data_IF_634087495922
#
_entry.id   IF_634087495922
#
_cell.length_a   1.000
_cell.length_b   1.000
_cell.length_c   1.000
_cell.angle_alpha   90.00
_cell.angle_beta   90.00
_cell.angle_gamma   90.00
#
_symmetry.space_group_name_H-M   'P 1'
#
loop_
_entity.id
_entity.type
_entity.pdbx_description
1 polymer ?
#
# COMPACT_ATOMS: atom_id res chain seq x y z
N UNK A 1 -15.24 -19.42 -20.85
CA UNK A 1 -14.86 -18.68 -19.56
C UNK A 1 -13.38 -18.24 -19.76
N UNK A 2 -13.09 -16.89 -20.68
CA UNK A 2 -11.58 -16.30 -20.30
C UNK A 2 -11.31 -16.18 -18.82
N UNK A 3 -10.00 -16.75 -18.31
CA UNK A 3 -9.71 -16.22 -16.58
C UNK A 3 -8.92 -15.44 -17.34
N UNK A 4 -9.25 -14.28 -16.37
CA UNK A 4 -8.64 -13.09 -16.62
C UNK A 4 -7.69 -12.62 -16.02
N UNK A 5 -7.26 -13.55 -15.05
CA UNK A 5 -6.27 -13.26 -14.01
C UNK A 5 -5.94 -14.57 -13.40
N UNK A 6 -5.10 -15.07 -12.42
CA UNK A 6 -4.72 -16.06 -11.24
C UNK A 6 -4.03 -15.32 -10.55
N UNK A 7 -4.12 -15.51 -8.89
CA UNK A 7 -3.72 -15.16 -8.10
C UNK A 7 -4.04 -16.57 -6.83
N UNK A 8 -3.16 -15.85 -5.75
CA UNK A 8 -3.61 -16.50 -4.25
C UNK A 8 -4.38 -15.55 -3.09
N UNK A 9 -4.37 -16.42 -2.27
CA UNK A 9 -5.12 -15.78 -1.05
C UNK A 9 -5.25 -16.44 -0.56
N UNK A 10 -5.58 -15.35 1.56
CA UNK A 10 -5.41 -16.53 2.38
C UNK A 10 -6.23 -16.38 3.36
N UNK A 11 -7.40 -17.60 4.02
CA UNK A 11 -8.23 -17.23 4.43
C UNK A 11 -7.85 -16.88 6.22
N UNK A 12 -8.22 -15.68 6.48
CA UNK A 12 -7.89 -15.06 7.97
C UNK A 12 -8.61 -15.20 8.58
N UNK A 13 -10.42 -15.01 8.03
CA UNK A 13 -11.42 -14.80 9.52
C UNK A 13 -12.22 -16.50 8.85
N UNK A 14 -13.07 -16.49 9.96
CA UNK A 14 -14.52 -17.59 9.73
C UNK A 14 -15.48 -16.63 11.14
N UNK A 15 -16.51 -16.61 10.62
CA UNK A 15 -17.43 -15.80 11.48
C UNK A 15 -18.67 -16.30 10.86
N UNK A 16 -19.16 -17.20 11.52
CA UNK A 16 -20.78 -18.15 11.59
C UNK A 16 -20.60 -18.99 10.10
N UNK A 17 -21.50 -18.29 9.15
CA UNK A 17 -21.80 -18.91 7.95
C UNK A 17 -20.68 -18.28 6.99
N UNK A 18 -19.65 -17.65 6.83
CA UNK A 18 -18.77 -16.88 5.86
C UNK A 18 -17.42 -17.08 6.40
N UNK A 19 -16.60 -16.84 5.53
CA UNK A 19 -15.25 -16.84 5.83
C UNK A 19 -14.65 -15.71 4.58
N UNK A 20 -13.35 -14.96 5.33
CA UNK A 20 -12.75 -14.11 4.83
C UNK A 20 -11.53 -14.21 4.25
N UNK A 21 -11.17 -14.17 3.22
CA UNK A 21 -10.12 -14.46 2.36
C UNK A 21 -9.35 -12.50 1.74
N UNK A 22 -7.54 -12.69 2.57
CA UNK A 22 -7.30 -11.61 1.69
C UNK A 22 -6.70 -11.74 0.83
N UNK A 23 -6.30 -11.26 0.08
CA UNK A 23 -6.03 -11.06 -1.38
C UNK A 23 -5.34 -9.70 -1.98
N UNK A 24 -4.14 -9.82 -2.85
CA UNK A 24 -4.60 -8.32 -3.48
C UNK A 24 -4.99 -7.85 -4.48
N UNK A 25 -5.10 -6.54 -4.71
CA UNK A 25 -6.37 -5.67 -5.27
C UNK A 25 -6.06 -6.20 -6.61
N UNK A 26 -4.97 -6.29 -7.54
CA UNK A 26 -4.53 -6.41 -9.21
C UNK A 26 -5.28 -7.68 -9.40
N UNK A 27 -4.86 -8.80 -8.39
CA UNK A 27 -5.54 -10.33 -8.42
C UNK A 27 -6.78 -10.46 -9.02
N UNK A 28 -8.09 -9.38 -8.27
CA UNK A 28 -9.59 -9.33 -8.65
C UNK A 28 -10.01 -8.43 -9.31
N UNK A 29 -9.09 -7.50 -9.67
CA UNK A 29 -10.07 -6.03 -10.03
C UNK A 29 -10.57 -6.37 -11.46
N UNK A 30 -11.04 -5.77 -12.07
CA UNK A 30 -12.35 -5.95 -13.47
C UNK A 30 -12.67 -7.21 -13.17
N UNK A 31 -12.29 -8.45 -12.31
CA UNK A 31 -12.98 -9.92 -12.15
C UNK A 31 -14.53 -9.51 -12.06
N UNK A 32 -15.55 -10.33 -13.31
CA UNK A 32 -16.76 -10.51 -13.36
C UNK A 32 -17.50 -11.56 -11.76
N UNK A 33 -16.37 -12.56 -11.98
CA UNK A 33 -16.65 -13.86 -11.19
C UNK A 33 -15.21 -14.08 -10.19
N UNK A 34 -15.57 -14.55 -8.93
CA UNK A 34 -14.17 -15.04 -8.13
C UNK A 34 -14.61 -16.75 -7.71
N UNK A 35 -13.68 -17.55 -8.23
CA UNK A 35 -13.76 -19.00 -8.12
C UNK A 35 -12.58 -18.78 -7.56
N UNK A 36 -12.54 -19.56 -6.01
CA UNK A 36 -11.43 -19.74 -5.28
C UNK A 36 -11.14 -21.45 -5.29
N UNK A 37 -10.15 -22.04 -5.86
CA UNK A 37 -9.58 -23.14 -5.48
C UNK A 37 -8.98 -23.44 -3.76
N UNK A 38 -9.33 -24.69 -3.28
CA UNK A 38 -9.48 -24.46 -1.81
C UNK A 38 -7.94 -25.77 -1.96
N UNK A 39 -7.37 -25.75 -1.01
CA UNK A 39 -5.93 -26.82 -0.56
C UNK A 39 -6.57 -28.40 -1.24
N UNK A 40 -7.80 -28.39 -0.71
CA UNK A 40 -8.44 -30.02 -1.18
C UNK A 40 -8.98 -30.06 -2.98
N UNK A 41 -8.61 -29.12 -3.46
CA UNK A 41 -8.94 -28.75 -5.12
C UNK A 41 -10.60 -28.69 -5.19
N UNK A 42 -11.46 -28.33 -4.50
CA UNK A 42 -12.50 -27.96 -3.99
C UNK A 42 -12.82 -26.89 -5.10
N UNK A 43 -13.66 -26.15 -5.74
CA UNK A 43 -13.91 -24.95 -5.70
C UNK A 43 -14.90 -24.34 -4.70
N UNK A 44 -14.95 -22.89 -4.38
CA UNK A 44 -15.98 -21.97 -3.99
C UNK A 44 -16.41 -20.66 -5.12
N UNK A 45 -16.98 -20.30 -4.58
CA UNK A 45 -17.65 -19.03 -5.25
C UNK A 45 -17.54 -17.63 -4.60
N UNK A 46 -16.54 -16.76 -4.83
CA UNK A 46 -16.31 -15.73 -3.88
C UNK A 46 -16.87 -14.50 -3.98
N UNK A 47 -17.44 -14.26 -3.27
CA UNK A 47 -18.07 -12.51 -3.04
C UNK A 47 -16.49 -11.03 -2.66
N UNK A 48 -16.53 -10.09 -3.92
CA UNK A 48 -15.86 -8.94 -3.01
C UNK A 48 -16.49 -8.47 -2.38
N UNK A 49 -15.72 -8.47 -0.93
CA UNK A 49 -16.12 -7.21 0.44
C UNK A 49 -15.90 -5.67 -0.40
N UNK A 50 -14.77 -5.59 -0.46
CA UNK A 50 -13.78 -4.08 -0.54
C UNK A 50 -12.59 -4.37 -1.26
N UNK A 51 -12.12 -3.52 -1.73
CA UNK A 51 -10.84 -3.35 -2.41
C UNK A 51 -10.01 -1.88 -1.89
N UNK A 52 -8.64 -1.92 -2.54
CA UNK A 52 -7.78 -0.82 -2.25
C UNK A 52 -6.68 -0.72 -3.39
N UNK A 53 -6.81 0.22 -4.22
CA UNK A 53 -5.82 0.59 -5.09
C UNK A 53 -4.62 1.23 -4.69
N UNK A 54 -4.67 1.99 -3.28
CA UNK A 54 -3.39 2.68 -3.11
C UNK A 54 -2.00 1.01 -2.18
N UNK A 55 -3.39 0.36 -1.57
CA UNK A 55 -2.41 -0.66 -0.84
C UNK A 55 -2.58 -2.06 -1.39
N UNK A 56 -2.49 -2.00 -2.44
CA UNK A 56 -3.01 -3.25 -3.03
C UNK A 56 -3.20 -4.49 -2.97
N UNK A 57 -4.42 -4.23 -1.96
CA UNK A 57 -5.07 -4.98 -0.97
C UNK A 57 -6.41 -5.26 -1.65
N UNK A 58 -7.35 -6.70 -0.88
CA UNK A 58 -8.93 -7.01 -0.90
C UNK A 58 -9.21 -7.74 -0.43
N UNK A 59 -10.40 -7.89 -0.46
CA UNK A 59 -11.14 -8.64 0.48
C UNK A 59 -12.00 -9.28 0.01
N UNK A 60 -12.38 -10.79 0.11
CA UNK A 60 -13.48 -11.84 -0.71
C UNK A 60 -14.18 -12.76 0.49
N UNK A 61 -15.21 -12.66 0.33
CA UNK A 61 -16.28 -13.60 1.18
C UNK A 61 -16.26 -14.65 0.30
N UNK A 62 -16.49 -15.91 0.98
CA UNK A 62 -17.04 -17.03 0.70
C UNK A 62 -17.72 -18.16 1.97
N UNK A 63 -18.06 -18.84 1.41
CA UNK A 63 -19.11 -19.62 2.48
C UNK A 63 -18.18 -20.43 3.16
N UNK A 64 -18.45 -20.49 4.54
CA UNK A 64 -16.95 -21.32 5.78
C UNK A 64 -17.44 -22.68 5.96
N UNK A 65 -18.77 -23.06 4.61
CA UNK A 65 -18.66 -24.56 4.84
C UNK A 65 -17.60 -25.59 4.88
N UNK A 66 -16.66 -25.27 4.05
CA UNK A 66 -15.54 -26.10 3.36
C UNK A 66 -13.90 -25.59 4.34
N UNK A 67 -14.46 -24.51 5.05
CA UNK A 67 -12.75 -24.09 5.87
C UNK A 67 -13.67 -24.65 6.99
N UNK A 68 -11.70 -25.32 7.20
CA UNK A 68 -11.69 -26.00 8.67
C UNK A 68 -10.65 -25.14 9.13
N UNK A 69 -9.44 -24.61 9.05
CA UNK A 69 -8.35 -23.84 9.61
C UNK A 69 -8.59 -21.92 8.91
N UNK A 70 -7.92 -20.90 9.89
CA UNK A 70 -7.56 -19.79 9.58
C UNK A 70 -6.15 -19.65 9.61
N UNK A 71 -5.65 -18.44 8.68
CA UNK A 71 -4.30 -18.23 9.23
C UNK A 71 -4.25 -17.34 10.27
N UNK A 72 -2.95 -17.35 11.05
CA UNK A 72 -3.06 -16.04 11.76
C UNK A 72 -1.80 -15.21 11.73
N UNK A 73 -2.01 -13.74 12.22
CA UNK A 73 -0.72 -12.82 11.52
C UNK A 73 0.10 -12.60 12.61
N UNK A 74 1.15 -12.83 12.58
CA UNK A 74 2.10 -12.43 13.32
C UNK A 74 2.55 -10.60 13.09
N UNK A 75 3.11 -10.10 14.53
CA UNK A 75 3.31 -8.95 14.48
C UNK A 75 4.49 -8.12 13.79
N UNK A 76 4.41 -7.89 12.30
CA UNK A 76 5.41 -7.34 11.58
C UNK A 76 6.45 -6.17 12.22
N UNK A 77 5.83 -5.96 13.13
CA UNK A 77 6.73 -4.57 13.66
C UNK A 77 8.34 -5.48 14.63
N UNK A 78 7.65 -6.85 15.08
CA UNK A 78 8.88 -7.58 15.96
C UNK A 78 9.63 -8.60 15.22
N UNK A 79 9.45 -8.09 13.40
CA UNK A 79 10.14 -9.15 12.61
C UNK A 79 12.17 -8.36 13.09
N UNK A 80 12.96 -9.47 12.45
CA UNK A 80 14.45 -9.18 12.37
C UNK A 80 14.55 -9.59 11.34
N UNK A 81 15.69 -8.98 10.16
CA UNK A 81 16.54 -9.09 9.61
C UNK A 81 17.57 -10.41 9.62
N UNK A 82 17.26 -11.30 8.93
CA UNK A 82 17.99 -12.53 8.69
C UNK A 82 17.39 -13.96 9.25
N UNK A 83 15.54 -13.47 9.83
CA UNK A 83 14.65 -14.49 10.13
C UNK A 83 14.34 -15.28 8.97
N UNK A 84 14.09 -16.57 8.97
CA UNK A 84 13.23 -17.25 7.89
C UNK A 84 12.32 -16.48 7.61
N UNK A 85 11.74 -16.99 6.49
CA UNK A 85 10.41 -16.21 5.56
C UNK A 85 10.53 -17.22 4.62
N UNK A 86 8.63 -17.87 4.77
CA UNK A 86 8.42 -18.52 3.78
C UNK A 86 7.05 -18.30 2.75
N UNK A 87 7.53 -18.03 1.54
CA UNK A 87 6.16 -17.64 0.61
C UNK A 87 5.61 -18.71 0.24
N UNK A 88 4.17 -18.69 0.04
CA UNK A 88 3.79 -19.54 -0.18
C UNK A 88 1.93 -18.93 -1.04
N UNK A 89 1.72 -19.68 -2.29
CA UNK A 89 1.41 -19.47 -2.91
C UNK A 89 1.09 -20.62 -4.41
N UNK A 90 0.34 -19.88 -5.29
CA UNK A 90 0.49 -20.26 -6.70
C UNK A 90 1.08 -20.20 -8.11
N UNK A 91 2.03 -20.11 -8.30
CA UNK A 91 3.45 -19.52 -9.43
C UNK A 91 2.63 -19.91 -10.67
N UNK A 92 2.66 -19.37 -11.56
CA UNK A 92 2.24 -19.73 -13.07
C UNK A 92 0.89 -20.12 -12.74
N UNK A 93 -0.05 -19.89 -12.03
CA UNK A 93 -1.83 -20.81 -11.63
C UNK A 93 -1.73 -21.83 -10.97
N UNK A 94 -3.12 -22.41 -11.50
CA UNK A 94 -3.37 -23.40 -10.20
C UNK A 94 -2.85 -25.07 -10.35
N UNK A 95 -1.98 -24.99 -11.34
CA UNK A 95 -1.31 -25.97 -11.43
C UNK A 95 -0.05 -26.70 -10.72
N UNK A 96 0.47 -25.32 -10.22
CA UNK A 96 1.28 -25.15 -9.43
C UNK A 96 0.95 -24.51 -7.81
N UNK A 97 -0.66 -24.91 -7.11
CA UNK A 97 -1.04 -24.51 -6.55
C UNK A 97 -0.77 -25.15 -4.88
N UNK A 98 -0.14 -23.96 -4.16
CA UNK A 98 0.07 -24.33 -2.68
C UNK A 98 1.82 -24.57 -2.33
N UNK A 99 2.55 -24.07 -3.75
CA UNK A 99 4.02 -23.89 -4.21
C UNK A 99 4.42 -23.29 -2.77
N UNK A 100 5.21 -23.44 -2.42
CA UNK A 100 6.40 -23.35 -1.50
C UNK A 100 7.94 -23.15 -1.30
N UNK A 101 8.45 -21.64 -0.84
CA UNK A 101 9.57 -21.75 -1.55
C UNK A 101 9.98 -20.74 -0.09
N UNK A 102 11.77 -20.74 0.46
CA UNK A 102 12.16 -20.90 1.49
C UNK A 102 13.26 -19.36 1.31
N UNK A 103 12.77 -18.47 1.86
CA UNK A 103 14.11 -17.69 1.95
C UNK A 103 14.49 -17.04 3.34
N UNK A 104 14.76 -15.51 3.09
CA UNK A 104 14.67 -14.61 5.09
C UNK A 104 14.34 -13.87 4.53
N UNK A 105 14.11 -12.83 5.54
CA UNK A 105 13.59 -11.27 5.20
C UNK A 105 14.99 -10.52 5.25
N UNK A 106 14.75 -10.01 4.35
CA UNK A 106 16.45 -9.14 3.77
C UNK A 106 15.98 -7.61 4.11
N UNK A 107 15.08 -6.88 4.37
CA UNK A 107 14.47 -5.80 4.89
C UNK A 107 13.41 -5.74 5.55
N UNK A 108 13.53 -5.13 6.56
CA UNK A 108 11.47 -4.51 7.22
C UNK A 108 11.05 -3.65 6.29
N UNK A 109 11.96 -2.58 6.21
CA UNK A 109 10.99 -1.38 5.32
C UNK A 109 11.58 -0.95 4.13
N UNK A 110 11.43 -1.57 3.24
CA UNK A 110 11.48 -0.79 1.55
C UNK A 110 10.40 0.04 1.43
N UNK A 111 10.69 1.43 1.24
CA UNK A 111 9.81 1.73 0.27
C UNK A 111 9.44 1.67 -0.88
N UNK A 112 8.82 1.28 -1.30
CA UNK A 112 8.63 0.90 -3.22
C UNK A 112 8.11 2.11 -3.65
N UNK A 113 8.05 2.69 -4.80
CA UNK A 113 7.21 3.35 -5.44
C UNK A 113 7.12 2.82 -6.50
N UNK A 114 5.64 2.49 -6.97
CA UNK A 114 5.21 2.61 -7.82
C UNK A 114 3.99 3.04 -8.75
N UNK A 115 3.53 2.70 -9.85
CA UNK A 115 2.06 2.83 -10.32
C UNK A 115 0.94 2.26 -10.15
N UNK A 116 0.11 2.54 -9.46
CA UNK A 116 -1.55 2.13 -9.75
C UNK A 116 -1.99 1.31 -10.26
N UNK A 117 -3.19 0.89 -10.68
CA UNK A 117 -4.18 0.36 -11.62
C UNK A 117 -4.89 1.66 -12.41
N UNK A 118 -5.02 2.97 -11.38
CA UNK A 118 -5.22 4.14 -12.22
C UNK A 118 -4.07 5.08 -12.43
N UNK A 119 -2.54 4.68 -12.98
CA UNK A 119 -1.45 5.51 -13.36
C UNK A 119 -0.75 6.37 -11.80
N UNK A 120 -1.47 6.00 -11.07
CA UNK A 120 -0.88 7.16 -10.11
C UNK A 120 0.48 6.97 -9.37
N UNK A 121 0.95 7.22 -9.23
CA UNK A 121 2.27 6.93 -7.96
C UNK A 121 2.38 7.18 -6.64
N UNK A 122 2.13 5.87 -6.58
CA UNK A 122 2.22 5.22 -4.64
C UNK A 122 3.37 4.84 -4.31
N UNK A 123 3.46 5.22 -2.93
CA UNK A 123 4.55 4.47 -2.19
C UNK A 123 4.23 3.30 -0.98
N UNK A 124 4.93 2.56 -1.07
CA UNK A 124 4.09 1.85 -0.08
C UNK A 124 5.64 1.21 0.96
N UNK A 125 5.58 0.96 1.90
CA UNK A 125 6.46 0.00 2.89
C UNK A 125 6.06 -1.81 2.25
N UNK A 126 7.65 -2.37 2.36
CA UNK A 126 7.15 -3.55 1.91
C UNK A 126 8.44 -4.17 3.04
N UNK A 127 7.98 -5.53 3.28
CA UNK A 127 9.13 -6.47 3.38
C UNK A 127 9.59 -7.20 2.47
N UNK A 128 11.21 -6.85 2.65
CA UNK A 128 11.79 -7.07 1.57
C UNK A 128 12.42 -9.25 1.96
N UNK A 129 12.46 -10.51 0.86
CA UNK A 129 12.54 -11.46 0.92
C UNK A 129 13.50 -11.78 -0.17
N UNK A 130 14.27 -12.66 0.07
CA UNK A 130 14.79 -13.34 -0.69
C UNK A 130 14.23 -14.72 -1.65
N UNK A 131 13.18 -15.42 -0.58
CA UNK A 131 11.87 -16.25 -1.28
C UNK A 131 11.59 -15.93 -2.54
N UNK A 132 11.40 -16.88 -3.62
CA UNK A 132 10.91 -16.66 -4.59
C UNK A 132 9.67 -16.18 -4.52
N UNK A 133 9.64 -15.01 -4.99
CA UNK A 133 8.13 -14.66 -5.91
C UNK A 133 7.86 -14.28 -7.06
N UNK A 134 6.74 -14.69 -7.60
CA UNK A 134 6.64 -14.83 -9.04
C UNK A 134 5.23 -14.55 -9.20
N UNK A 135 4.88 -14.19 -10.26
CA UNK A 135 3.53 -14.04 -10.51
C UNK A 135 2.62 -15.28 -10.54
N UNK A 136 1.40 -15.08 -9.65
CA UNK A 136 0.60 -16.07 -8.97
C UNK A 136 0.85 -16.23 -7.69
N UNK A 137 1.87 -15.90 -7.08
CA UNK A 137 2.24 -15.69 -5.74
C UNK A 137 1.42 -14.74 -4.86
N UNK A 138 1.35 -13.52 -5.76
CA UNK A 138 0.22 -12.30 -5.42
C UNK A 138 -0.77 -12.93 -4.39
N UNK A 139 -0.89 -11.89 -3.40
CA UNK A 139 -2.44 -12.31 -2.43
C UNK A 139 -2.01 -13.18 -1.33
N UNK A 140 -1.12 -14.25 -1.61
CA UNK A 140 -0.60 -15.51 -0.95
C UNK A 140 0.25 -15.07 0.03
N UNK A 141 0.51 -15.98 1.47
CA UNK A 141 1.09 -15.67 2.73
C UNK A 141 2.51 -15.28 2.55
N UNK A 142 3.36 -14.99 3.58
CA UNK A 142 4.50 -14.94 3.44
C UNK A 142 4.56 -14.91 5.05
N UNK A 143 5.17 -16.23 5.40
CA UNK A 143 4.86 -16.63 6.88
C UNK A 143 6.34 -16.63 7.90
N UNK A 144 6.21 -17.03 8.89
CA UNK A 144 7.38 -16.95 9.83
C UNK A 144 7.71 -18.54 10.03
N UNK A 145 8.37 -19.46 10.98
CA UNK A 145 8.80 -20.71 10.87
C UNK A 145 7.61 -21.23 11.94
N UNK A 146 6.57 -20.42 12.70
CA UNK A 146 5.58 -20.84 13.80
C UNK A 146 4.67 -21.05 12.63
N UNK A 147 4.22 -20.63 11.46
CA UNK A 147 3.10 -20.07 10.53
C UNK A 147 2.33 -19.59 10.52
N UNK A 148 2.96 -18.15 11.37
CA UNK A 148 1.95 -17.50 11.28
C UNK A 148 2.19 -16.29 9.90
N UNK A 149 1.56 -15.38 9.84
CA UNK A 149 1.58 -14.29 8.59
C UNK A 149 2.26 -13.23 9.01
N UNK A 150 3.50 -12.96 8.18
CA UNK A 150 4.25 -11.84 8.39
C UNK A 150 3.87 -10.67 7.66
N UNK A 151 3.45 -11.32 6.22
CA UNK A 151 2.94 -10.54 4.90
C UNK A 151 2.20 -11.13 4.34
N UNK A 152 1.75 -10.07 3.04
CA UNK A 152 1.09 -10.60 1.83
C UNK A 152 2.18 -10.60 0.34
N UNK A 153 2.16 -11.14 0.12
CA UNK A 153 3.10 -11.68 -1.05
C UNK A 153 2.47 -10.70 -2.14
N UNK A 154 3.40 -9.63 -2.74
CA UNK A 154 3.04 -9.01 -4.24
C UNK A 154 3.89 -9.27 -4.94
N UNK A 155 3.80 -9.83 -6.19
CA UNK A 155 4.69 -9.68 -7.97
C UNK A 155 4.71 -8.95 -8.31
N UNK A 156 3.53 -7.45 -8.29
CA UNK A 156 3.47 -6.02 -8.89
C UNK A 156 4.46 -5.41 -7.83
N UNK A 157 5.17 -5.68 -6.85
CA UNK A 157 6.00 -4.88 -5.67
C UNK A 157 7.00 -5.32 -6.70
N UNK A 158 7.46 -6.60 -6.98
CA UNK A 158 8.23 -7.47 -7.44
C UNK A 158 8.94 -6.53 -8.40
N UNK A 159 8.29 -6.91 -9.61
CA UNK A 159 8.26 -6.23 -11.21
C UNK A 159 8.68 -4.78 -11.02
N UNK A 160 8.73 -3.68 -10.43
CA UNK A 160 8.29 -2.41 -10.57
C UNK A 160 10.20 -2.37 -9.79
N UNK A 161 10.81 -3.02 -9.04
CA UNK A 161 12.14 -3.35 -8.88
C UNK A 161 13.16 -3.42 -9.84
N UNK A 162 12.86 -4.15 -10.73
CA UNK A 162 13.32 -4.35 -12.23
C UNK A 162 13.96 -3.33 -12.64
N UNK A 163 15.53 -2.96 -13.05
CA UNK A 163 15.80 -2.16 -14.31
C UNK A 163 15.62 -2.77 -15.57
N UNK A 164 15.19 -1.97 -16.45
CA UNK A 164 14.95 -2.03 -17.36
C UNK A 164 15.37 -3.09 -18.27
N UNK A 165 14.30 -3.83 -18.61
CA UNK A 165 14.87 -5.46 -19.25
C UNK A 165 15.71 -6.59 -18.27
N UNK A 166 15.80 -6.23 -17.61
CA UNK A 166 16.65 -7.43 -16.25
C UNK A 166 15.74 -7.89 -14.94
N UNK A 167 15.03 -9.57 -14.77
CA UNK A 167 14.33 -9.60 -14.04
C UNK A 167 15.65 -9.50 -12.90
N UNK A 168 15.51 -9.24 -11.91
CA UNK A 168 16.18 -9.18 -10.56
C UNK A 168 16.10 -10.96 -9.80
N UNK A 169 17.01 -11.57 -9.86
CA UNK A 169 16.42 -12.27 -9.15
C UNK A 169 16.61 -12.29 -7.45
N UNK A 170 16.39 -12.45 -6.67
CA UNK A 170 16.34 -12.69 -5.27
C UNK A 170 16.03 -11.56 -4.44
N UNK A 171 14.75 -10.73 -5.15
CA UNK A 171 14.37 -9.40 -4.31
C UNK A 171 13.00 -9.84 -4.42
N UNK A 172 12.36 -10.63 -3.49
CA UNK A 172 10.45 -10.26 -3.22
C UNK A 172 10.45 -9.51 -2.45
N UNK A 173 9.08 -9.46 -2.48
CA UNK A 173 8.00 -8.14 -1.38
C UNK A 173 6.89 -8.74 -0.70
N UNK A 174 6.67 -8.31 0.14
CA UNK A 174 5.03 -8.76 0.94
C UNK A 174 4.78 -6.93 1.40
N UNK A 175 3.64 -7.36 1.73
CA UNK A 175 2.74 -6.24 2.52
C UNK A 175 2.59 -6.44 3.78
N UNK A 176 3.45 -5.61 4.52
CA UNK A 176 3.62 -6.09 5.98
C UNK A 176 2.30 -6.62 6.56
N UNK A 177 1.90 -7.62 7.39
CA UNK A 177 1.09 -7.90 8.33
C UNK A 177 0.29 -6.78 9.36
N UNK A 178 0.95 -5.90 9.80
CA UNK A 178 0.66 -4.94 10.69
C UNK A 178 -0.45 -3.61 9.72
N UNK A 179 0.21 -3.70 8.14
CA UNK A 179 -0.65 -2.65 7.41
C UNK A 179 -1.98 -3.66 6.97
N UNK A 180 -1.34 -4.85 6.56
CA UNK A 180 -3.12 -6.04 6.12
C UNK A 180 -3.87 -6.05 7.00
N UNK A 181 -3.53 -5.97 8.55
CA UNK A 181 -5.23 -6.01 9.41
C UNK A 181 -5.45 -4.82 9.55
N UNK A 182 -4.68 -3.47 9.50
CA UNK A 182 -5.32 -2.31 9.46
C UNK A 182 -6.46 -2.22 8.04
N UNK A 183 -6.01 -2.48 6.90
CA UNK A 183 -6.49 -2.44 5.94
C UNK A 183 -7.57 -3.41 6.06
N UNK A 184 -7.40 -4.67 6.12
CA UNK A 184 -9.25 -5.58 5.78
C UNK A 184 -9.96 -5.64 6.92
N UNK A 185 -9.67 -4.60 8.18
CA UNK A 185 -10.71 -4.09 9.09
C UNK A 185 -11.23 -3.18 8.24
N UNK A 186 -10.79 -2.33 7.51
CA UNK A 186 -11.71 -1.11 6.74
C UNK A 186 -12.36 -2.02 6.10
N UNK A 187 -11.93 -2.43 4.86
CA UNK A 187 -12.36 -3.46 3.72
C UNK A 187 -13.36 -3.98 4.23
N UNK A 188 -13.38 -4.78 5.51
CA UNK A 188 -14.58 -5.67 6.02
C UNK A 188 -15.39 -4.82 6.07
N UNK A 189 -15.53 -3.72 6.86
CA UNK A 189 -16.49 -3.05 7.53
C UNK A 189 -17.20 -1.50 6.63
N UNK A 190 -16.42 -0.99 5.85
CA UNK A 190 -16.99 0.27 5.04
C UNK A 190 -16.73 -0.01 3.72
N UNK A 191 -16.05 -1.50 3.25
CA UNK A 191 -15.98 -1.74 1.76
C UNK A 191 -14.55 -1.12 1.18
N UNK A 192 -14.38 -0.12 1.77
CA UNK A 192 -13.07 0.52 1.29
C UNK A 192 -12.33 1.08 2.19
N UNK A 193 -11.41 1.43 1.81
CA UNK A 193 -10.07 2.37 3.14
C UNK A 193 -10.48 4.16 2.77
N UNK A 194 -10.51 4.40 3.93
CA UNK A 194 -10.38 6.08 3.86
C UNK A 194 -9.45 6.90 4.47
N UNK A 195 -9.01 7.84 3.68
CA UNK A 195 -7.59 8.20 3.68
C UNK A 195 -7.76 9.67 3.80
N UNK A 196 -7.04 10.08 5.33
CA UNK A 196 -7.14 11.36 5.28
C UNK A 196 -6.12 12.22 3.95
N UNK A 197 -6.95 13.72 3.50
CA UNK A 197 -6.58 14.38 2.99
C UNK A 197 -6.75 15.90 3.19
N UNK A 198 -5.34 16.59 2.59
CA UNK A 198 -5.05 18.06 3.19
C UNK A 198 -5.67 19.24 2.54
N UNK A 199 -6.37 18.45 0.80
CA UNK A 199 -7.20 19.37 -0.05
C UNK A 199 -5.96 20.45 -1.12
N UNK A 200 -4.60 19.75 -1.27
CA UNK A 200 -4.14 20.49 -2.24
C UNK A 200 -3.64 20.37 -3.52
N UNK A 201 -3.31 20.88 -4.01
CA UNK A 201 -2.73 20.10 -5.49
C UNK A 201 -0.95 20.15 -5.35
N UNK A 202 -0.51 19.64 -5.68
CA UNK A 202 1.10 19.50 -5.16
C UNK A 202 1.72 19.49 -6.69
N UNK A 203 3.01 19.87 -6.93
CA UNK A 203 4.21 19.69 -7.24
C UNK A 203 5.64 19.22 -6.91
N UNK A 204 6.70 18.34 -6.95
CA UNK A 204 7.95 18.20 -6.57
C UNK A 204 8.87 19.33 -7.06
N UNK A 205 9.70 20.25 -5.96
CA UNK A 205 10.24 21.23 -6.24
C UNK A 205 11.11 21.10 -7.36
N UNK A 206 11.79 19.88 -7.55
CA UNK A 206 12.90 19.22 -8.34
C UNK A 206 12.41 19.09 -9.42
N UNK A 207 11.11 19.02 -10.21
CA UNK A 207 10.32 18.55 -10.94
C UNK A 207 9.98 19.75 -11.80
N UNK A 208 10.04 20.92 -11.65
CA UNK A 208 10.21 22.37 -11.81
C UNK A 208 11.09 22.84 -12.57
N UNK A 209 10.73 23.65 -13.52
CA UNK A 209 11.23 24.55 -14.61
C UNK A 209 12.32 25.50 -13.37
N UNK A 210 13.51 25.97 -13.98
CA UNK A 210 14.50 27.01 -13.23
C UNK A 210 13.54 28.16 -13.17
N UNK A 211 13.16 28.67 -14.08
CA UNK A 211 12.43 30.04 -14.64
C UNK A 211 11.20 29.91 -13.36
N UNK A 212 10.36 28.67 -12.92
CA UNK A 212 9.39 28.46 -12.09
C UNK A 212 9.98 28.52 -10.68
N UNK A 213 11.28 27.65 -10.00
CA UNK A 213 11.78 27.92 -8.97
C UNK A 213 12.32 28.73 -8.28
N UNK A 214 12.62 29.72 -9.40
CA UNK A 214 13.39 31.02 -9.44
C UNK A 214 12.19 32.77 -8.21
N UNK A 215 11.34 31.86 -9.16
CA UNK A 215 9.97 32.84 -8.71
C UNK A 215 9.28 32.48 -7.26
N UNK A 216 9.73 31.15 -6.09
CA UNK A 216 9.72 30.80 -5.46
C UNK A 216 10.26 31.92 -4.28
N UNK A 217 11.25 33.00 -4.32
CA UNK A 217 11.82 33.63 -3.81
C UNK A 217 12.35 32.70 -2.76
N UNK A 218 13.11 30.89 -2.82
CA UNK A 218 13.30 30.37 -1.57
C UNK A 218 14.45 30.11 -1.03
N UNK A 219 15.33 30.30 0.28
CA UNK A 219 16.24 30.39 1.17
C UNK A 219 17.47 29.20 0.01
N UNK A 220 18.31 29.66 -0.38
CA UNK A 220 19.46 28.78 -1.15
C UNK A 220 20.04 27.34 -0.25
N UNK A 221 19.67 27.06 1.02
CA UNK A 221 19.81 25.80 1.43
C UNK A 221 17.96 25.22 1.09
N UNK A 222 17.01 24.96 0.70
CA UNK A 222 15.51 24.62 0.67
C UNK A 222 16.19 24.31 -1.29
N UNK A 223 16.91 22.66 -1.59
CA UNK A 223 17.12 22.38 -2.31
C UNK A 223 15.86 21.14 -2.64
N UNK A 224 15.03 20.67 -1.84
CA UNK A 224 13.62 19.68 -1.97
C UNK A 224 12.43 20.22 -0.67
N UNK A 225 11.49 20.00 -1.29
CA UNK A 225 10.31 19.45 -1.27
C UNK A 225 9.57 19.68 -1.93
N UNK A 226 7.81 20.13 -1.78
CA UNK A 226 6.97 20.25 -1.96
C UNK A 226 6.23 21.31 -2.35
N UNK A 227 5.68 21.49 -3.94
CA UNK A 227 5.40 23.19 -4.04
C UNK A 227 3.54 22.68 -3.99
N UNK A 228 3.22 23.77 -3.21
CA UNK A 228 1.45 24.03 -3.16
C UNK A 228 1.15 24.44 -4.40
N UNK A 229 0.38 23.89 -5.32
CA UNK A 229 -0.15 24.62 -6.55
C UNK A 229 -1.24 25.30 -6.20
N UNK A 230 -2.10 24.34 -5.68
CA UNK A 230 -3.82 25.23 -5.23
C UNK A 230 -4.12 24.58 -3.68
N UNK A 231 -5.14 25.31 -3.27
CA UNK A 231 -5.87 25.04 -1.83
C UNK A 231 -7.47 24.46 -2.03
N UNK A 232 -8.15 23.81 -1.80
CA UNK A 232 -9.12 23.31 -2.23
C UNK A 232 -10.00 24.30 -0.55
N UNK A 233 -11.01 24.79 -1.17
CA UNK A 233 -11.51 25.11 0.02
C UNK A 233 -12.59 24.51 0.64
N UNK A 234 -12.55 24.45 2.23
CA UNK A 234 -12.90 23.55 3.09
C UNK A 234 -12.74 22.49 3.67
N UNK A 235 -11.46 22.23 2.70
CA UNK A 235 -10.19 21.21 3.05
C UNK A 235 -9.18 21.44 4.64
N UNK A 236 -9.07 20.51 4.99
CA UNK A 236 -7.56 21.20 6.26
C UNK A 236 -6.56 22.04 5.94
N UNK A 237 -6.19 22.00 4.58
CA UNK A 237 -4.86 23.18 4.40
C UNK A 237 -5.87 24.42 4.10
N UNK A 238 -7.40 25.04 4.01
CA UNK A 238 -7.66 25.84 3.69
C UNK A 238 -7.45 26.95 4.63
N UNK A 239 -7.39 28.42 4.26
CA UNK A 239 -6.64 29.04 5.09
C UNK A 239 -5.19 29.31 6.11
N UNK A 240 -4.88 27.98 5.48
CA UNK A 240 -3.68 27.64 6.26
C UNK A 240 -2.25 27.46 5.52
N UNK A 241 -2.40 27.27 4.31
CA UNK A 241 -1.75 26.60 3.29
C UNK A 241 -2.53 27.77 2.00
N UNK A 242 -1.33 28.08 1.25
CA UNK A 242 -1.56 29.06 0.26
C UNK A 242 -0.63 28.40 -1.10
N UNK A 243 -1.03 28.84 -2.52
CA UNK A 243 -0.30 29.01 -3.93
C UNK A 243 1.17 29.24 -3.43
N UNK A 244 1.91 28.65 -3.80
CA UNK A 244 3.80 28.70 -3.55
C UNK A 244 4.11 28.35 -2.42
N UNK A 245 3.44 28.21 -1.25
CA UNK A 245 4.33 27.30 -0.08
C UNK A 245 4.65 26.00 -0.79
N UNK A 246 5.89 26.29 0.33
CA UNK A 246 7.12 25.13 -0.05
C UNK A 246 7.12 24.07 1.08
N UNK A 247 6.12 23.15 1.36
CA UNK A 247 6.41 21.97 2.16
C UNK A 247 7.65 20.97 2.60
N UNK A 248 8.51 21.36 3.69
CA UNK A 248 9.71 20.73 3.68
C UNK A 248 10.23 19.63 4.42
N UNK A 249 8.51 19.43 5.88
CA UNK A 249 8.94 18.37 6.82
C UNK A 249 7.00 18.68 7.21
N UNK A 250 6.81 17.25 7.64
CA UNK A 250 5.90 16.81 8.30
C UNK A 250 5.88 15.97 9.77
N UNK A 251 5.30 16.51 11.00
CA UNK A 251 5.77 15.93 12.20
C UNK A 251 7.13 15.86 11.92
N UNK A 252 8.26 16.56 11.72
CA UNK A 252 9.60 16.59 12.26
C UNK A 252 9.78 15.68 10.72
N UNK A 253 9.55 15.15 10.35
CA UNK A 253 10.13 13.91 9.60
C UNK A 253 10.50 15.05 7.89
N UNK A 254 10.89 14.81 7.24
CA UNK A 254 11.71 15.45 6.18
C UNK A 254 10.48 15.31 4.45
N UNK A 255 9.91 16.26 3.89
CA UNK A 255 9.55 15.91 2.60
C UNK A 255 10.16 16.36 1.96
N UNK A 256 10.73 15.65 0.64
CA UNK A 256 11.20 16.28 -0.45
C UNK A 256 10.48 15.62 -1.50
N UNK A 257 9.19 14.81 -1.76
CA UNK A 257 8.59 14.20 -2.74
C UNK A 257 7.10 14.13 -2.63
N UNK A 258 6.23 14.41 -3.29
CA UNK A 258 4.82 13.65 -3.44
C UNK A 258 4.55 12.67 -2.80
N UNK A 259 5.44 11.85 -3.05
CA UNK A 259 5.84 10.50 -2.41
C UNK A 259 5.85 10.53 -0.86
N UNK A 260 6.11 11.29 -0.25
CA UNK A 260 6.92 11.31 1.12
C UNK A 260 5.52 12.01 1.78
N UNK A 261 4.58 13.12 1.08
CA UNK A 261 3.48 13.69 1.96
C UNK A 261 2.72 12.39 1.97
N UNK A 262 2.50 11.63 0.99
CA UNK A 262 1.38 10.35 0.84
C UNK A 262 1.77 9.83 2.19
N UNK A 263 3.04 9.07 2.16
CA UNK A 263 3.25 7.95 3.14
C UNK A 263 3.22 8.76 4.42
N UNK A 264 3.87 9.93 4.66
CA UNK A 264 3.52 10.65 5.83
C UNK A 264 2.30 10.70 6.16
N UNK A 265 1.51 11.35 5.27
CA UNK A 265 -0.04 11.39 5.46
C UNK A 265 -1.18 10.26 5.90
N UNK A 266 -0.68 9.37 5.32
CA UNK A 266 -1.51 7.83 5.28
C UNK A 266 -1.32 7.12 6.42
N UNK A 267 -0.50 7.25 7.15
CA UNK A 267 0.22 6.62 8.55
C UNK A 267 -0.50 7.43 9.27
N UNK A 268 -1.02 8.23 9.55
CA UNK A 268 -2.13 8.95 10.28
C UNK A 268 -3.79 8.98 9.60
N UNK A 269 -4.56 9.12 10.76
CA UNK A 269 -6.08 8.90 11.12
C UNK A 269 -6.91 9.67 10.52
N UNK A 270 -7.91 9.82 10.59
CA UNK A 270 -9.13 11.10 10.33
C UNK A 270 -9.10 11.68 12.05
N UNK A 271 -9.22 12.97 11.93
CA UNK A 271 -9.37 13.69 13.34
C UNK A 271 -7.64 13.81 14.02
N UNK A 272 -6.81 13.18 13.70
CA UNK A 272 -5.33 13.48 14.04
C UNK A 272 -5.08 14.96 13.27
N UNK A 273 -3.82 15.35 14.03
CA UNK A 273 -3.38 16.61 13.64
C UNK A 273 -1.92 16.44 13.46
N UNK A 274 -1.53 16.94 12.46
CA UNK A 274 -0.06 16.51 11.94
C UNK A 274 0.48 18.82 11.94
N UNK A 275 1.78 18.27 12.04
CA UNK A 275 2.54 19.76 12.53
C UNK A 275 3.38 19.97 10.89
N UNK A 276 2.64 21.30 10.13
CA UNK A 276 3.49 20.55 8.31
C UNK A 276 4.09 22.51 8.57
N UNK A 277 5.95 21.83 8.40
CA UNK A 277 6.45 23.31 8.21
C UNK A 277 7.12 23.49 6.57
N UNK A 278 6.54 24.29 6.50
CA UNK A 278 6.72 24.90 4.70
C UNK A 278 7.67 26.62 5.02
N UNK A 279 8.01 26.75 3.72
CA UNK A 279 8.33 28.13 3.41
C UNK A 279 7.57 28.78 2.05
N UNK A 280 7.20 30.12 2.61
CA UNK A 280 6.59 31.44 2.34
C UNK A 280 7.38 32.01 1.51
N UNK A 281 7.94 31.91 0.34
CA UNK A 281 9.40 32.88 0.10
C UNK A 281 10.41 32.59 0.71
N UNK A 282 10.94 33.57 1.79
CA UNK A 282 12.24 33.28 2.76
C UNK A 282 11.81 32.87 4.40
N UNK A 283 10.26 33.10 4.04
CA UNK A 283 10.30 32.51 5.79
C UNK A 283 9.32 31.33 6.03
N UNK A 284 10.35 30.86 6.84
CA UNK A 284 9.99 29.44 7.35
C UNK A 284 8.84 29.77 8.58
N UNK A 285 7.69 28.42 8.19
CA UNK A 285 6.50 28.76 8.95
C UNK A 285 6.37 27.37 9.35
N UNK A 286 5.55 27.46 10.74
CA UNK A 286 4.78 25.79 10.68
C UNK A 286 3.37 26.35 11.11
N UNK A 287 2.72 25.18 10.85
CA UNK A 287 1.30 25.46 11.08
C UNK A 287 0.32 23.75 11.63
N UNK A 288 -0.04 23.90 12.25
CA UNK A 288 -1.02 22.68 12.89
C UNK A 288 -2.46 22.64 12.15
N UNK A 289 -2.42 20.86 11.08
CA UNK A 289 -3.46 21.10 10.28
C UNK A 289 -4.34 19.73 11.25
N UNK A 290 -5.29 19.94 11.18
CA UNK A 290 -6.36 18.90 11.82
C UNK A 290 -7.13 18.05 10.57
N UNK A 291 -6.73 16.97 10.31
CA UNK A 291 -7.38 15.93 9.30
C UNK A 291 -8.97 15.68 9.87
N UNK A 292 -9.74 16.53 9.37
CA UNK A 292 -11.17 16.27 9.42
C UNK A 292 -11.65 15.88 8.28
N UNK A 293 -10.89 15.23 6.69
CA UNK A 293 -11.59 15.35 5.62
C UNK A 293 -10.56 13.97 5.40
N UNK A 294 -11.31 13.47 4.09
CA UNK A 294 -10.56 12.55 3.24
C UNK A 294 -10.31 12.67 1.99
N UNK A 295 -9.47 11.35 1.51
CA UNK A 295 -9.68 11.78 -0.08
C UNK A 295 -10.63 11.70 -0.76
N UNK A 296 -12.14 11.38 -0.44
CA UNK A 296 -13.54 11.74 -0.89
C UNK A 296 -13.83 12.48 -1.00
N UNK A 297 -13.82 13.46 0.23
CA UNK A 297 -14.07 15.02 -0.18
C UNK A 297 -13.33 15.45 -1.01
N UNK A 298 -12.42 15.28 -1.71
CA UNK A 298 -11.54 16.02 -2.63
C UNK A 298 -12.54 16.43 -3.70
N UNK A 299 -12.69 17.78 -4.31
CA UNK A 299 -13.82 18.06 -5.29
C UNK A 299 -12.46 17.56 -6.88
N UNK A 300 -13.03 17.24 -7.95
CA UNK A 300 -12.48 17.25 -8.84
C UNK A 300 -12.45 18.62 -9.78
#
# INVERSE_FOLDING_TARGET
MQVAGEGSGVIYKKDGKEAYIVTNNHVVDGAKKLEIMLSDGSKITGELVGKDTYSDLAVVKVSSDKITTVAEFADSNSLTVGEKSIAIGSPLGTEYANSVTEGIVSSLSRTITMQNDNGETVSTIAIQTDAAINPGNSGGALVNIEGQVIGINSSKISSTSAVAGSAVEGMGFAIPSNDVVEIINQLEKDGKVTRPALGISIADLNSLSSSATSKLDLPDEVKSGVVVGSVQKGMPADGKLQEYDVITEIDGKKIGSKTDIQTNLYSHSIGDTIKVTFYRGKDKKTVDLKLTKSTEDISD
#
